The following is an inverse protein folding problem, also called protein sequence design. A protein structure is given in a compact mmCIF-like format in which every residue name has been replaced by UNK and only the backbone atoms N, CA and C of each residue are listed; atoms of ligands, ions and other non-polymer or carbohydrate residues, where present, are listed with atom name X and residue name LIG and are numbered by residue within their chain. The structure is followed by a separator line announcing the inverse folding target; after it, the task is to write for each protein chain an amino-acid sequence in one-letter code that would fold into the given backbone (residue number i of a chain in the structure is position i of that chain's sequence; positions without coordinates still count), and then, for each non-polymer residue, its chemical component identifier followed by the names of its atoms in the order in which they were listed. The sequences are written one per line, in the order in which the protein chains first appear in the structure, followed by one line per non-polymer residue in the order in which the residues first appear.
data_IF_165804935986
#
_entry.id   IF_165804935986
#
_cell.length_a   1.000
_cell.length_b   1.000
_cell.length_c   1.000
_cell.angle_alpha   90.00
_cell.angle_beta   90.00
_cell.angle_gamma   90.00
#
_symmetry.space_group_name_H-M   'P 1'
#
loop_
_entity.id
_entity.type
_entity.pdbx_description
1 polymer ?
#
# COMPACT_ATOMS: atom_id res chain seq x y z
N UNK A 1 -37.02 -28.49 -5.38
CA UNK A 1 -36.83 -27.20 -4.44
C UNK A 1 -35.67 -26.59 -4.45
N UNK A 2 -35.19 -25.46 -4.85
CA UNK A 2 -33.98 -24.74 -4.32
C UNK A 2 -34.25 -23.79 -3.11
N UNK A 3 -33.99 -24.64 -1.79
CA UNK A 3 -33.93 -23.80 -0.42
C UNK A 3 -33.88 -21.92 -0.23
N UNK A 4 -34.99 -21.19 -0.31
CA UNK A 4 -34.93 -20.09 -0.56
C UNK A 4 -33.87 -19.63 0.57
N UNK A 5 -32.88 -18.77 0.03
CA UNK A 5 -31.87 -18.08 0.71
C UNK A 5 -32.28 -17.00 1.82
N UNK A 6 -31.86 -16.96 2.62
CA UNK A 6 -32.06 -15.57 3.75
C UNK A 6 -31.38 -14.99 3.92
N UNK A 7 -31.86 -13.65 3.79
CA UNK A 7 -31.11 -12.47 3.67
C UNK A 7 -30.27 -12.34 5.22
N UNK A 8 -30.38 -12.76 6.10
CA UNK A 8 -28.83 -13.28 6.80
C UNK A 8 -27.62 -13.78 6.09
N UNK A 9 -27.56 -15.18 5.59
CA UNK A 9 -26.87 -16.31 4.94
C UNK A 9 -26.44 -15.25 3.28
N UNK A 10 -27.33 -14.33 2.89
CA UNK A 10 -27.00 -13.82 1.87
C UNK A 10 -25.71 -12.59 2.51
N UNK A 11 -26.13 -12.03 3.18
CA UNK A 11 -25.38 -11.23 4.06
C UNK A 11 -23.92 -11.71 4.85
N UNK A 12 -24.13 -12.46 5.25
CA UNK A 12 -22.95 -13.37 5.65
C UNK A 12 -22.25 -13.66 4.55
N UNK A 13 -22.21 -14.12 2.96
CA UNK A 13 -21.25 -14.38 1.76
C UNK A 13 -20.80 -13.08 1.54
N UNK A 14 -21.70 -12.39 1.56
CA UNK A 14 -21.39 -11.19 0.29
C UNK A 14 -20.91 -10.22 1.07
N UNK A 15 -20.65 -10.32 2.33
CA UNK A 15 -19.96 -9.12 3.46
C UNK A 15 -18.60 -9.45 4.01
N UNK A 16 -18.45 -11.14 3.74
CA UNK A 16 -17.48 -12.05 4.97
C UNK A 16 -15.90 -11.15 4.87
N UNK A 17 -15.64 -10.87 3.53
CA UNK A 17 -14.53 -10.39 3.74
C UNK A 17 -14.02 -8.86 4.43
N UNK A 18 -15.13 -8.41 4.37
CA UNK A 18 -14.91 -6.84 4.81
C UNK A 18 -14.67 -6.53 6.22
N UNK A 19 -14.29 -5.63 6.74
CA UNK A 19 -14.23 -4.76 8.07
C UNK A 19 -15.55 -4.70 8.63
N UNK A 20 -15.23 -5.21 9.63
CA UNK A 20 -16.57 -5.14 10.79
C UNK A 20 -17.52 -3.30 10.46
N UNK A 21 -16.99 -2.34 10.45
CA UNK A 21 -17.47 -1.44 10.02
C UNK A 21 -18.43 -1.03 9.07
N UNK A 22 -17.72 -1.55 7.92
CA UNK A 22 -18.47 -1.40 6.41
C UNK A 22 -19.67 -2.25 6.77
N UNK A 23 -19.15 -3.67 6.92
CA UNK A 23 -20.04 -4.82 7.12
C UNK A 23 -21.34 -4.29 7.56
N UNK A 24 -20.96 -3.47 8.96
CA UNK A 24 -22.62 -2.84 9.85
C UNK A 24 -23.34 -1.70 9.12
N UNK A 25 -22.57 -0.60 7.83
CA UNK A 25 -23.45 0.23 7.35
C UNK A 25 -23.98 -0.48 5.60
N UNK A 26 -23.16 -1.76 5.26
CA UNK A 26 -23.94 -2.19 4.43
C UNK A 26 -24.83 -3.22 4.54
N UNK A 27 -24.55 -3.52 5.77
CA UNK A 27 -25.88 -4.22 5.68
C UNK A 27 -26.96 -3.99 6.12
N UNK A 28 -27.13 -2.48 6.97
CA UNK A 28 -28.25 -1.53 6.98
C UNK A 28 -28.80 -0.87 5.28
N UNK A 29 -27.74 -0.65 4.71
CA UNK A 29 -28.00 -0.34 3.05
C UNK A 29 -28.56 -1.61 2.54
N UNK A 30 -28.48 -2.64 2.56
CA UNK A 30 -28.85 -4.08 1.80
C UNK A 30 -30.00 -3.79 2.23
N UNK A 31 -30.09 -3.99 3.96
CA UNK A 31 -31.40 -4.05 4.57
C UNK A 31 -32.57 -2.77 3.98
N UNK A 32 -32.64 -2.10 3.65
CA UNK A 32 -33.27 -0.91 3.19
C UNK A 32 -33.85 -1.20 2.01
N UNK A 33 -33.11 -1.95 0.85
CA UNK A 33 -32.57 -1.34 -0.43
C UNK A 33 -33.74 -3.06 -0.15
N UNK A 34 -33.88 -4.03 0.21
CA UNK A 34 -34.53 -5.27 0.15
C UNK A 34 -35.88 -4.75 0.78
N UNK A 35 -36.59 -3.92 1.50
CA UNK A 35 -37.77 -3.30 2.46
C UNK A 35 -38.53 -2.48 1.23
N UNK A 36 -37.54 -1.51 0.44
CA UNK A 36 -38.14 -0.54 -0.85
C UNK A 36 -38.53 -1.56 -1.64
N UNK A 37 -38.26 -2.84 -1.97
CA UNK A 37 -38.72 -3.70 -3.06
C UNK A 37 -39.37 -4.18 -2.63
N UNK A 38 -40.19 -4.79 -4.11
CA UNK A 38 -41.98 -5.25 -4.22
C UNK A 38 -41.63 -6.84 -3.63
N UNK A 39 -40.81 -7.28 -4.21
CA UNK A 39 -40.61 -8.61 -3.25
C UNK A 39 -39.05 -8.90 -2.54
N UNK A 40 -39.82 -8.70 -1.32
CA UNK A 40 -38.74 -8.72 -0.08
C UNK A 40 -38.25 -9.73 0.12
N UNK A 41 -39.23 -10.88 -0.05
CA UNK A 41 -39.00 -12.53 0.17
C UNK A 41 -37.59 -13.10 -0.45
N UNK A 42 -37.43 -12.29 -1.58
CA UNK A 42 -36.78 -12.98 -2.68
C UNK A 42 -35.43 -12.39 -2.65
N UNK A 43 -34.71 -12.52 -1.97
CA UNK A 43 -33.41 -11.47 -1.15
C UNK A 43 -32.43 -11.43 -2.85
N UNK A 44 -32.38 -13.04 -3.48
CA UNK A 44 -31.13 -13.42 -4.32
C UNK A 44 -31.88 -12.44 -5.74
N UNK A 45 -33.45 -12.31 -5.84
CA UNK A 45 -34.18 -11.82 -6.90
C UNK A 45 -33.42 -10.32 -6.77
N UNK A 46 -33.45 -9.98 -5.73
CA UNK A 46 -33.41 -8.11 -5.38
C UNK A 46 -32.27 -7.71 -5.32
N UNK A 47 -31.09 -8.66 -4.62
CA UNK A 47 -29.81 -8.40 -4.43
C UNK A 47 -28.96 -8.75 -5.28
N UNK A 48 -29.41 -9.84 -5.99
CA UNK A 48 -28.11 -10.45 -6.89
C UNK A 48 -27.57 -11.61 -5.91
N UNK A 49 -26.59 -12.35 -6.87
CA UNK A 49 -25.85 -13.39 -6.36
C UNK A 49 -24.76 -12.76 -5.26
N UNK A 50 -24.69 -13.20 -4.06
CA UNK A 50 -23.89 -12.87 -3.13
C UNK A 50 -22.32 -12.92 -3.08
N UNK A 51 -21.90 -14.07 -3.88
CA UNK A 51 -20.65 -14.42 -4.62
C UNK A 51 -19.61 -13.13 -5.25
N UNK A 52 -20.72 -12.63 -6.63
CA UNK A 52 -19.99 -11.58 -7.14
C UNK A 52 -20.27 -10.42 -6.48
N UNK A 53 -21.02 -9.87 -5.73
CA UNK A 53 -21.27 -9.00 -4.67
C UNK A 53 -19.78 -8.93 -4.02
N UNK A 54 -19.66 -10.04 -3.53
CA UNK A 54 -18.00 -10.00 -2.72
C UNK A 54 -17.17 -9.81 -3.57
N UNK A 55 -17.19 -10.29 -4.30
CA UNK A 55 -16.08 -10.27 -5.61
C UNK A 55 -16.09 -8.32 -6.36
N UNK A 56 -17.45 -7.64 -5.97
CA UNK A 56 -17.11 -6.15 -6.68
C UNK A 56 -16.90 -5.51 -5.18
N UNK A 57 -17.42 -5.74 -4.04
CA UNK A 57 -16.73 -5.13 -3.12
C UNK A 57 -15.40 -5.42 -2.65
N UNK A 58 -14.89 -6.16 -2.91
CA UNK A 58 -13.33 -6.94 -2.32
C UNK A 58 -12.48 -5.98 -3.43
N UNK A 59 -13.20 -5.16 -4.50
CA UNK A 59 -12.67 -4.39 -5.59
C UNK A 59 -12.84 -3.54 -5.15
N UNK A 60 -13.99 -2.69 -4.09
CA UNK A 60 -13.78 -1.48 -3.75
C UNK A 60 -13.33 -0.83 -2.27
N UNK A 61 -13.11 -2.14 -1.12
CA UNK A 61 -12.97 -2.04 -0.36
C UNK A 61 -11.87 -2.88 0.13
N UNK A 62 -11.26 -2.07 1.31
CA UNK A 62 -10.09 -2.93 1.73
C UNK A 62 -10.31 -4.24 2.63
N UNK A 63 -9.90 -5.72 2.63
CA UNK A 63 -10.05 -6.59 3.43
C UNK A 63 -9.84 -6.20 4.56
N UNK A 64 -10.62 -7.17 5.47
CA UNK A 64 -9.97 -6.96 6.69
C UNK A 64 -9.03 -7.60 7.21
N UNK A 65 -8.58 -8.34 6.33
CA UNK A 65 -7.23 -8.64 6.88
C UNK A 65 -6.28 -7.72 6.66
N UNK A 66 -6.26 -7.06 5.53
CA UNK A 66 -5.68 -5.64 4.70
C UNK A 66 -5.87 -4.56 6.05
N UNK A 67 -6.74 -4.46 6.39
CA UNK A 67 -7.03 -3.67 7.36
C UNK A 67 -6.07 -3.83 8.92
N UNK A 68 -6.58 -5.21 9.32
CA UNK A 68 -5.66 -5.07 10.78
C UNK A 68 -4.70 -5.02 10.49
N UNK A 69 -3.51 -5.66 9.84
CA UNK A 69 -2.61 -4.90 9.52
C UNK A 69 -1.40 -4.20 8.83
N UNK A 70 -2.96 -2.87 8.50
CA UNK A 70 -1.58 -1.48 8.76
C UNK A 70 -2.53 -0.73 9.50
N UNK A 71 -3.49 -1.61 10.80
CA UNK A 71 -3.31 -0.53 12.03
C UNK A 71 -2.24 -0.85 13.01
N UNK A 72 -1.35 -2.14 12.57
CA UNK A 72 -0.43 -2.22 13.27
C UNK A 72 1.08 -1.77 12.69
N UNK A 73 1.58 -1.10 13.79
CA UNK A 73 2.71 -0.49 13.76
C UNK A 73 4.09 -1.22 13.49
N UNK A 74 4.94 -1.39 11.69
CA UNK A 74 5.64 -2.33 11.16
C UNK A 74 6.94 -1.44 11.72
N UNK A 75 7.20 -1.24 12.73
CA UNK A 75 8.59 -0.46 13.14
C UNK A 75 9.69 -1.25 12.87
N UNK A 76 9.82 -2.35 13.29
CA UNK A 76 10.83 -3.21 13.48
C UNK A 76 11.87 -2.72 12.28
N UNK A 77 10.96 -3.53 10.67
CA UNK A 77 11.88 -3.47 9.50
C UNK A 77 11.85 -2.21 9.15
N UNK A 78 11.10 -1.02 9.06
CA UNK A 78 10.87 -0.19 8.74
C UNK A 78 12.31 0.48 9.13
N UNK A 79 12.51 0.02 10.60
CA UNK A 79 14.30 0.97 11.13
C UNK A 79 15.37 0.32 10.51
N UNK A 80 15.16 -0.78 10.77
CA UNK A 80 16.15 -1.74 10.36
C UNK A 80 17.16 -0.92 8.77
N UNK A 81 15.89 -0.81 7.51
CA UNK A 81 16.20 0.03 6.57
C UNK A 81 16.56 1.00 6.37
N UNK A 82 16.11 1.64 7.32
CA UNK A 82 16.45 3.02 6.97
C UNK A 82 17.97 3.18 7.86
N UNK A 83 18.26 2.55 9.18
CA UNK A 83 19.47 2.46 9.42
C UNK A 83 20.78 2.12 8.71
N UNK A 84 20.05 0.55 7.91
CA UNK A 84 21.11 0.23 7.01
C UNK A 84 21.43 1.38 5.50
N UNK A 85 20.82 2.02 5.70
CA UNK A 85 20.93 3.19 4.50
C UNK A 85 21.38 4.07 4.76
N UNK A 86 21.46 4.72 6.04
CA UNK A 86 22.40 5.37 6.80
C UNK A 86 23.53 5.08 6.76
N UNK A 87 23.85 3.72 7.15
CA UNK A 87 25.01 3.38 7.19
C UNK A 87 26.02 2.90 5.77
N UNK A 88 25.21 3.02 4.89
CA UNK A 88 25.88 3.23 3.57
C UNK A 88 26.30 4.52 3.23
N UNK A 89 25.05 5.64 3.76
CA UNK A 89 25.43 7.22 3.35
C UNK A 89 26.95 7.40 4.29
N UNK A 90 27.30 7.02 5.68
CA UNK A 90 28.24 7.04 6.01
C UNK A 90 29.50 6.61 4.78
N UNK A 91 29.54 5.35 4.78
CA UNK A 91 30.58 4.72 4.07
C UNK A 91 30.87 4.99 3.28
N UNK A 92 29.65 5.44 2.08
CA UNK A 92 30.07 6.26 1.01
C UNK A 92 30.35 7.74 1.14
N UNK A 93 30.28 8.22 2.36
CA UNK A 93 30.52 9.65 2.61
C UNK A 93 32.21 8.99 3.10
N UNK A 94 33.08 8.33 3.55
CA UNK A 94 34.11 8.04 4.43
C UNK A 94 34.78 7.56 2.66
N UNK A 95 34.47 6.86 1.96
CA UNK A 95 35.51 6.85 0.25
C UNK A 95 35.12 8.26 0.21
N UNK A 96 34.01 8.94 -0.39
CA UNK A 96 34.62 9.87 -1.01
C UNK A 96 35.35 11.13 -0.22
N UNK A 97 35.43 11.34 0.85
CA UNK A 97 36.64 11.80 1.78
C UNK A 97 37.73 11.21 1.70
N UNK A 98 38.33 9.96 1.66
CA UNK A 98 39.73 9.14 1.46
C UNK A 98 39.87 9.52 0.12
N UNK A 99 38.77 9.96 -1.23
CA UNK A 99 39.03 9.84 -2.61
C UNK A 99 39.29 11.38 -2.72
N UNK A 100 39.48 12.37 -2.02
CA UNK A 100 39.20 13.72 -2.22
C UNK A 100 38.13 14.37 -3.64
N UNK A 101 37.24 13.03 -3.55
CA UNK A 101 35.89 13.22 -4.17
C UNK A 101 36.14 13.21 -5.35
N UNK A 102 37.00 11.89 -5.84
CA UNK A 102 36.90 11.11 -7.38
C UNK A 102 35.66 10.22 -7.08
N UNK A 103 35.10 9.50 -6.41
CA UNK A 103 33.92 8.74 -6.19
C UNK A 103 32.60 8.74 -5.40
N UNK A 104 31.91 9.48 -6.14
CA UNK A 104 30.64 10.04 -5.58
C UNK A 104 29.30 9.69 -5.75
N UNK A 105 29.33 8.50 -6.85
CA UNK A 105 28.20 7.95 -7.00
C UNK A 105 27.60 7.33 -6.37
N UNK A 106 28.54 6.20 -5.38
CA UNK A 106 28.12 5.31 -3.87
C UNK A 106 27.33 6.42 -2.91
N UNK A 107 28.00 7.38 -2.87
CA UNK A 107 27.30 8.20 -1.59
C UNK A 107 25.93 8.94 -1.95
N UNK A 108 25.39 8.99 -3.30
CA UNK A 108 24.48 10.07 -3.87
C UNK A 108 23.00 8.85 -3.28
N UNK A 109 23.13 7.82 -4.18
CA UNK A 109 21.95 7.09 -4.12
C UNK A 109 21.27 6.71 -2.65
N UNK A 110 22.25 6.02 -1.89
CA UNK A 110 21.16 6.02 -0.38
C UNK A 110 21.36 7.78 -0.01
N UNK A 111 22.15 8.53 -0.07
CA UNK A 111 21.78 10.02 0.62
C UNK A 111 20.12 10.43 0.01
N UNK A 112 20.44 10.60 -1.27
CA UNK A 112 19.01 11.07 -1.98
C UNK A 112 17.74 10.19 -1.83
N UNK A 113 17.84 8.88 -1.18
CA UNK A 113 17.06 8.10 -0.65
C UNK A 113 16.72 8.49 0.86
N UNK A 114 17.50 8.57 1.68
CA UNK A 114 17.23 9.19 2.94
C UNK A 114 17.07 10.57 3.07
N UNK A 115 16.73 11.13 2.16
CA UNK A 115 16.33 12.64 1.70
C UNK A 115 14.68 12.57 1.22
N UNK A 116 14.93 11.87 0.66
CA UNK A 116 13.20 11.08 -0.01
C UNK A 116 12.26 10.79 1.23
N UNK A 117 13.41 10.24 2.08
CA UNK A 117 12.32 9.51 3.10
C UNK A 117 12.19 10.09 4.47
N UNK A 118 13.15 11.35 4.64
CA UNK A 118 12.58 12.70 5.17
C UNK A 118 11.17 13.49 4.65
N UNK A 119 10.89 13.13 3.33
CA UNK A 119 9.91 14.14 2.67
C UNK A 119 8.72 13.26 2.53
N UNK A 120 8.84 11.72 2.65
CA UNK A 120 7.63 10.97 2.49
C UNK A 120 6.91 11.08 4.07
N UNK A 121 8.16 10.73 5.28
CA UNK A 121 7.40 11.01 6.62
C UNK A 121 6.78 12.13 6.89
N UNK A 122 7.32 13.30 6.57
CA UNK A 122 6.93 14.26 7.18
C UNK A 122 5.14 14.94 5.79
N UNK A 123 5.45 14.28 4.73
CA UNK A 123 4.02 14.96 4.07
C UNK A 123 2.89 13.48 4.57
N UNK A 124 3.76 12.43 5.27
CA UNK A 124 2.80 11.08 5.54
C UNK A 124 1.96 10.98 6.81
N UNK A 125 2.93 12.00 7.83
CA UNK A 125 2.60 12.42 9.53
C UNK A 125 1.24 12.41 9.39
N UNK A 126 0.54 13.42 8.81
CA UNK A 126 -0.68 13.81 9.06
C UNK A 126 -1.98 12.80 8.63
N UNK A 127 -1.54 12.04 8.23
CA UNK A 127 -2.28 10.61 7.03
C UNK A 127 -3.03 9.84 8.28
N UNK A 128 -4.29 9.38 8.09
CA UNK A 128 -4.53 8.04 9.27
C UNK A 128 -3.53 6.83 9.38
N UNK A 129 -3.23 6.71 10.77
CA UNK A 129 -2.34 5.48 10.73
C UNK A 129 -2.70 4.40 9.41
N UNK A 130 -3.36 3.63 8.94
CA UNK A 130 -3.38 2.72 8.58
C UNK A 130 -2.75 3.01 7.16
N UNK A 131 -3.72 4.44 6.62
CA UNK A 131 -2.85 5.00 4.71
C UNK A 131 -1.33 5.79 5.48
N UNK A 132 -0.99 6.06 6.65
CA UNK A 132 0.70 6.17 7.01
C UNK A 132 1.37 5.40 6.79
N UNK A 133 0.92 3.62 7.57
CA UNK A 133 1.45 2.69 7.57
C UNK A 133 1.73 2.25 6.23
N UNK A 134 0.52 1.97 5.36
CA UNK A 134 0.73 1.42 3.56
C UNK A 134 2.04 2.26 3.34
N UNK A 135 1.87 3.66 2.94
CA UNK A 135 3.10 4.12 2.67
C UNK A 135 4.01 4.27 3.02
N UNK A 136 4.50 4.38 3.89
CA UNK A 136 5.58 3.82 4.39
C UNK A 136 6.39 2.88 4.37
N UNK A 137 5.91 1.93 4.25
CA UNK A 137 5.99 0.60 4.66
C UNK A 137 6.37 0.06 2.47
N UNK A 138 5.70 0.63 1.78
CA UNK A 138 6.06 0.48 0.43
C UNK A 138 6.99 1.10 0.16
N UNK A 139 7.57 2.28 0.54
CA UNK A 139 8.57 3.30 0.21
C UNK A 139 9.62 2.29 0.89
N UNK A 140 9.66 2.08 2.10
CA UNK A 140 10.95 0.85 2.60
C UNK A 140 10.95 0.11 1.49
N UNK A 141 10.02 -0.57 1.47
CA UNK A 141 10.63 -1.86 0.53
C UNK A 141 10.89 -1.23 -0.93
N UNK A 142 11.14 -0.08 -1.05
CA UNK A 142 11.37 0.27 -2.92
C UNK A 142 12.40 1.13 -2.10
N UNK A 143 12.35 1.44 -0.96
CA UNK A 143 14.11 2.26 -0.87
C UNK A 143 15.25 1.41 -0.85
N UNK A 144 15.68 0.64 -1.00
CA UNK A 144 16.81 -0.24 -0.97
C UNK A 144 17.07 -0.21 -2.70
N UNK A 145 15.68 -0.72 -3.14
CA UNK A 145 16.00 -0.93 -4.78
C UNK A 145 15.97 0.63 -5.65
N UNK A 146 15.76 1.61 -5.24
CA UNK A 146 15.22 3.15 -5.63
C UNK A 146 17.29 3.84 -5.39
N UNK A 147 18.00 3.43 -4.10
CA UNK A 147 19.14 3.37 -3.55
C UNK A 147 20.27 3.02 -4.59
N UNK A 148 19.85 1.71 -4.84
CA UNK A 148 20.70 1.22 -5.77
C UNK A 148 20.84 1.34 -7.05
N UNK A 149 19.59 1.62 -7.86
CA UNK A 149 19.52 2.39 -8.85
C UNK A 149 19.38 3.23 -9.17
N UNK A 150 19.85 4.61 -8.15
CA UNK A 150 19.92 5.92 -8.38
C UNK A 150 21.68 5.63 -8.17
N UNK A 151 22.84 5.09 -7.55
CA UNK A 151 23.76 4.87 -7.33
C UNK A 151 24.10 4.49 -8.47
N UNK A 152 24.09 3.37 -9.59
CA UNK A 152 24.17 2.90 -10.60
C UNK A 152 23.84 4.04 -11.46
N UNK A 153 22.49 5.25 -11.47
CA UNK A 153 22.46 5.81 -12.46
C UNK A 153 23.32 6.91 -12.42
N UNK A 154 24.17 7.45 -11.08
CA UNK A 154 24.87 8.53 -11.00
C UNK A 154 26.43 7.75 -10.97
N UNK A 155 27.06 6.81 -11.04
CA UNK A 155 28.34 6.38 -11.04
C UNK A 155 28.37 6.35 -12.82
N UNK A 156 27.26 5.82 -13.50
CA UNK A 156 27.04 6.11 -15.34
C UNK A 156 27.37 7.37 -15.65
N UNK A 157 26.77 8.15 -15.13
CA UNK A 157 26.12 9.83 -15.97
C UNK A 157 27.59 10.22 -15.17
N UNK A 158 28.04 10.17 -14.50
CA UNK A 158 29.45 10.53 -13.92
C UNK A 158 30.88 9.90 -14.56
N UNK A 159 30.77 8.56 -15.32
CA UNK A 159 31.46 8.20 -16.33
C UNK A 159 32.26 7.46 -14.98
N UNK A 160 32.16 6.69 -13.95
CA UNK A 160 33.13 5.71 -13.14
C UNK A 160 31.98 4.11 -12.74
N UNK A 161 31.20 4.02 -13.75
CA UNK A 161 30.68 2.71 -14.06
C UNK A 161 29.94 2.53 -15.11
N UNK A 162 30.16 1.00 -15.77
CA UNK A 162 29.22 0.81 -16.70
C UNK A 162 28.00 0.27 -15.81
N UNK A 163 26.49 0.49 -15.88
CA UNK A 163 25.45 0.47 -15.55
C UNK A 163 24.86 -0.78 -15.96
N UNK A 164 24.64 -1.96 -15.41
CA UNK A 164 23.75 -3.00 -15.47
C UNK A 164 22.65 -2.80 -16.27
N UNK A 165 22.67 -2.83 -17.41
CA UNK A 165 21.63 -2.32 -18.23
C UNK A 165 20.14 -3.47 -18.00
N UNK A 166 20.39 -4.21 -17.80
CA UNK A 166 18.98 -5.04 -17.61
C UNK A 166 19.07 -4.59 -16.22
N UNK A 167 19.40 -4.06 -14.90
CA UNK A 167 18.85 -4.25 -13.53
C UNK A 167 18.32 -2.63 -13.70
N UNK A 168 19.19 -1.77 -14.71
CA UNK A 168 18.30 -0.17 -14.53
C UNK A 168 17.33 -0.33 -15.45
N UNK A 169 16.80 -1.17 -15.96
CA UNK A 169 15.28 -1.08 -16.67
C UNK A 169 14.49 -2.35 -15.45
N UNK A 170 15.03 -3.21 -14.83
CA UNK A 170 13.56 -3.91 -14.17
C UNK A 170 13.79 -3.50 -12.95
N UNK A 171 14.19 -2.40 -12.68
CA UNK A 171 14.18 -1.75 -10.79
C UNK A 171 12.77 -0.47 -11.32
N UNK A 172 13.01 0.38 -12.05
CA UNK A 172 11.84 0.97 -12.34
C UNK A 172 10.70 -0.10 -12.40
N UNK A 173 10.79 -1.11 -13.47
CA UNK A 173 9.10 -1.30 -13.67
C UNK A 173 8.85 -1.92 -11.96
N UNK A 174 10.18 -3.07 -11.65
CA UNK A 174 9.66 -3.82 -10.19
C UNK A 174 8.74 -2.39 -9.39
N UNK A 175 9.16 -1.04 -9.04
CA UNK A 175 8.97 0.22 -8.38
C UNK A 175 7.54 0.04 -8.99
N UNK A 176 7.41 0.63 -10.48
CA UNK A 176 6.51 0.95 -10.84
C UNK A 176 5.02 -0.20 -10.44
N UNK A 177 5.21 -1.50 -10.48
CA UNK A 177 3.94 -2.54 -9.82
C UNK A 177 4.13 -2.64 -8.53
N UNK A 178 4.74 -2.35 -7.98
CA UNK A 178 4.43 -1.96 -6.20
C UNK A 178 3.82 -0.53 -6.28
N UNK A 179 3.52 0.46 -7.09
CA UNK A 179 3.15 1.48 -7.02
C UNK A 179 1.88 1.30 -7.25
N UNK A 180 1.81 0.76 -8.03
CA UNK A 180 0.44 1.32 -9.21
C UNK A 180 -0.48 -0.25 -7.77
N UNK A 181 0.12 -1.32 -7.14
CA UNK A 181 -0.65 -2.38 -6.29
C UNK A 181 -0.95 -1.14 -4.64
N UNK A 182 0.55 -0.69 -4.38
CA UNK A 182 0.18 0.57 -2.98
C UNK A 182 -1.24 1.35 -3.86
N UNK A 183 -1.35 2.13 -4.87
CA UNK A 183 -2.03 3.24 -5.04
C UNK A 183 -3.68 2.37 -4.91
N UNK A 184 -4.16 1.37 -5.69
CA UNK A 184 -5.19 0.66 -5.73
C UNK A 184 -5.40 0.19 -3.86
N UNK A 185 -4.73 -0.33 -2.98
CA UNK A 185 -4.64 -0.30 -1.96
C UNK A 185 -5.38 0.61 -1.30
N UNK A 186 -4.53 1.66 -1.42
CA UNK A 186 -4.86 3.33 -0.80
C UNK A 186 -6.09 3.66 -1.01
N UNK A 187 -6.62 3.67 -2.12
CA UNK A 187 -7.88 4.08 -2.56
C UNK A 187 -8.53 3.14 -1.84
N UNK A 188 -8.70 1.75 -2.04
CA UNK A 188 -9.62 0.93 -1.22
C UNK A 188 -9.59 1.15 0.39
N UNK A 189 -8.43 1.20 0.90
CA UNK A 189 -8.42 2.13 2.45
C UNK A 189 -8.98 2.89 2.74
N UNK A 190 -8.90 4.15 1.79
CA UNK A 190 -9.33 5.68 1.40
C UNK A 190 -10.85 5.69 1.78
N UNK A 191 -11.40 4.73 0.39
CA UNK A 191 -13.16 4.55 0.75
C UNK A 191 -13.56 4.00 1.81
N UNK A 192 -12.71 2.64 2.60
CA UNK A 192 -13.13 2.17 4.15
C UNK A 192 -12.97 3.06 5.08
N UNK A 193 -12.20 3.92 5.19
CA UNK A 193 -12.33 5.20 6.22
C UNK A 193 -13.09 5.79 6.13
N UNK A 194 -13.48 6.71 4.82
CA UNK A 194 -14.41 7.31 4.99
C UNK A 194 -15.69 6.90 5.53
N UNK A 195 -16.18 5.59 5.45
CA UNK A 195 -17.04 5.05 5.62
C UNK A 195 -17.53 4.72 7.11
N UNK A 196 -15.91 4.20 7.84
CA UNK A 196 -16.00 4.40 9.21
C UNK A 196 -16.35 5.42 9.86
N UNK A 197 -16.01 6.68 9.34
CA UNK A 197 -16.09 7.73 10.09
C UNK A 197 -14.91 8.10 10.66
N UNK A 198 -14.08 7.88 10.43
CA UNK A 198 -12.35 7.99 11.12
C UNK A 198 -12.09 9.72 11.10
N UNK A 199 -12.53 10.60 12.45
CA UNK A 199 -12.05 11.51 12.46
C UNK A 199 -10.41 11.65 11.75
N UNK A 200 -9.93 12.06 11.71
CA UNK A 200 -8.75 13.01 11.63
C UNK A 200 -7.87 13.30 13.03
#
# INVERSE_FOLDING_TARGET
MTSKMTLNSWLYLALSDLPQPVQLRLETEYRAHLLDSDTPDDVRGVLGDPAEVNAQLSKLYGSAELWSKWQQPQRNWTLFVHIFLAGMTLLGGWRVWHSEGENMGQLLGPLMVLLFSGVIWGWTSRLPLAKRQLLRSTWTVSAIYVAQWLSWMMEWWIGQGTPDMPMTIVYPLICLVYFRGTLRNYLRLDRTLRLVGTRN
#
